data_IF_257447272774
#
_entry.id   IF_257447272774
#
_cell.length_a   1.000
_cell.length_b   1.000
_cell.length_c   1.000
_cell.angle_alpha   90.00
_cell.angle_beta   90.00
_cell.angle_gamma   90.00
#
_symmetry.space_group_name_H-M   'P 1'
#
loop_
_entity.id
_entity.type
_entity.pdbx_description
1 polymer ?
#
# COMPACT_ATOMS: atom_id res chain seq x y z
N UNK A 1 8.08 -5.99 4.07
CA UNK A 1 7.29 -5.05 3.98
C UNK A 1 7.53 -3.82 4.48
N UNK A 2 6.90 -2.55 3.58
CA UNK A 2 7.40 -1.25 4.31
C UNK A 2 5.57 -0.73 4.35
N UNK A 3 5.18 -0.22 4.99
CA UNK A 3 3.31 0.30 5.18
C UNK A 3 3.51 1.68 6.04
N UNK A 4 2.45 2.61 5.89
CA UNK A 4 2.22 3.73 6.66
C UNK A 4 1.76 4.96 6.24
N UNK A 5 1.36 6.03 6.15
CA UNK A 5 1.25 7.17 5.89
C UNK A 5 2.72 8.06 5.40
N UNK A 6 2.62 8.51 4.08
CA UNK A 6 3.92 9.12 3.39
C UNK A 6 3.80 10.35 3.01
N UNK A 7 2.35 10.87 3.86
CA UNK A 7 2.18 12.36 3.73
C UNK A 7 2.31 12.79 1.69
N UNK A 8 2.45 12.36 1.00
CA UNK A 8 2.66 12.33 -0.46
C UNK A 8 1.61 13.27 -0.81
N UNK A 9 1.41 14.24 -0.51
CA UNK A 9 0.13 15.50 -0.99
C UNK A 9 -0.01 15.38 -2.70
N UNK A 10 1.40 15.75 -3.27
CA UNK A 10 1.27 15.40 -4.81
C UNK A 10 1.44 13.96 -5.39
N UNK A 11 0.49 13.81 -6.70
CA UNK A 11 0.55 12.71 -7.17
C UNK A 11 1.70 12.23 -8.25
N UNK A 12 2.51 13.11 -7.93
CA UNK A 12 3.80 12.65 -9.21
C UNK A 12 4.99 12.44 -7.59
N UNK A 13 5.70 11.55 -8.75
CA UNK A 13 6.70 10.67 -7.57
C UNK A 13 7.97 11.52 -7.35
N UNK A 14 7.94 12.49 -6.14
CA UNK A 14 8.97 12.57 -5.51
C UNK A 14 10.73 11.78 -5.36
N UNK A 15 11.61 12.24 -4.72
CA UNK A 15 12.07 11.58 -4.73
C UNK A 15 12.58 10.60 -3.90
N UNK A 16 11.87 10.74 -3.11
CA UNK A 16 11.39 9.35 -1.78
C UNK A 16 10.59 8.03 -2.65
N UNK A 17 9.91 8.09 -3.49
CA UNK A 17 9.11 7.82 -4.05
C UNK A 17 9.91 6.92 -5.13
N UNK A 18 10.74 7.62 -5.53
CA UNK A 18 11.47 6.89 -6.91
C UNK A 18 12.72 6.15 -6.28
N UNK A 19 12.95 6.74 -4.83
CA UNK A 19 14.38 5.63 -4.29
C UNK A 19 13.57 4.16 -3.97
N UNK A 20 12.27 4.10 -3.18
CA UNK A 20 11.24 3.08 -2.84
C UNK A 20 11.34 2.47 -3.97
N UNK A 21 11.40 2.61 -5.04
CA UNK A 21 10.93 1.85 -6.50
C UNK A 21 11.69 1.07 -6.96
N UNK A 22 13.17 0.97 -6.94
CA UNK A 22 14.11 0.71 -6.96
C UNK A 22 14.36 -1.22 -6.67
N UNK A 23 13.86 -1.18 -4.99
CA UNK A 23 13.52 -2.60 -4.38
C UNK A 23 12.34 -2.87 -3.90
N UNK A 24 11.03 -1.90 -4.09
CA UNK A 24 9.88 -2.19 -3.37
C UNK A 24 8.75 -2.25 -4.79
N UNK A 25 7.70 -2.83 -4.82
CA UNK A 25 6.64 -2.51 -5.77
C UNK A 25 5.41 -2.11 -4.39
N UNK A 26 4.45 -1.19 -5.17
CA UNK A 26 3.20 -0.53 -4.13
C UNK A 26 2.62 -1.57 -4.61
N UNK A 27 1.81 -2.32 -3.14
CA UNK A 27 0.85 -3.23 -3.22
C UNK A 27 -0.31 -3.06 -4.16
N UNK A 28 -0.71 -1.92 -3.89
CA UNK A 28 -2.25 -1.42 -4.91
C UNK A 28 -1.48 -1.34 -6.29
N UNK A 29 -0.87 -1.35 -6.66
CA UNK A 29 -0.25 -1.43 -8.30
C UNK A 29 -0.63 -2.95 -8.59
N UNK A 30 0.21 -3.86 -7.80
CA UNK A 30 0.12 -5.33 -7.54
C UNK A 30 -1.45 -5.83 -7.57
N UNK A 31 -2.21 -5.60 -6.87
CA UNK A 31 -3.85 -5.62 -6.71
C UNK A 31 -4.62 -4.82 -7.87
N UNK A 32 -4.37 -4.00 -8.88
CA UNK A 32 -4.75 -3.27 -9.28
C UNK A 32 -5.52 -1.91 -8.81
N UNK A 33 -5.57 -1.88 -6.97
CA UNK A 33 -6.75 -1.69 -6.47
C UNK A 33 -6.02 -0.32 -5.51
N UNK A 34 -6.11 0.93 -6.49
CA UNK A 34 -5.34 2.45 -6.05
C UNK A 34 -7.06 2.90 -6.00
N UNK A 35 -7.20 2.60 -4.42
CA UNK A 35 -7.82 3.68 -3.69
C UNK A 35 -7.46 4.16 -2.38
N UNK A 36 -8.03 5.44 -2.62
CA UNK A 36 -7.81 6.59 -1.53
C UNK A 36 -7.97 6.59 -0.63
N UNK A 37 -7.50 6.64 0.65
CA UNK A 37 -7.47 6.22 1.88
C UNK A 37 -8.01 7.97 2.82
N UNK A 38 -7.63 9.24 2.44
CA UNK A 38 -7.67 10.46 3.24
C UNK A 38 -8.33 11.48 1.85
N UNK A 39 -9.44 12.45 2.69
CA UNK A 39 -9.66 12.70 3.96
C UNK A 39 -11.06 11.32 4.23
N UNK A 40 -11.12 10.47 4.67
CA UNK A 40 -11.84 9.10 5.44
C UNK A 40 -13.33 9.67 5.07
N UNK A 41 -14.48 11.08 5.53
CA UNK A 41 -14.89 11.30 4.88
C UNK A 41 -15.79 11.33 3.63
N UNK A 42 -14.37 11.95 2.28
CA UNK A 42 -14.36 11.94 1.45
C UNK A 42 -13.28 11.46 0.70
N UNK A 43 -12.82 10.21 0.09
CA UNK A 43 -11.69 10.02 -0.08
C UNK A 43 -10.79 10.11 -1.39
N UNK A 44 -9.89 10.79 -1.51
CA UNK A 44 -9.31 11.52 -2.42
C UNK A 44 -7.79 11.45 -2.81
N UNK A 45 -7.32 11.39 -1.81
CA UNK A 45 -5.88 10.94 -1.66
C UNK A 45 -5.32 9.43 -1.42
N UNK A 46 -4.38 9.54 -1.79
CA UNK A 46 -3.60 7.82 -1.45
C UNK A 46 -2.69 8.45 -0.46
N UNK A 47 -2.55 8.76 0.54
CA UNK A 47 -1.49 8.84 1.95
C UNK A 47 -0.72 8.15 1.86
N UNK A 48 -1.87 6.75 2.61
CA UNK A 48 -1.59 5.46 3.18
C UNK A 48 -0.93 4.55 1.81
N UNK A 49 -0.06 4.29 2.28
CA UNK A 49 0.74 3.07 0.87
C UNK A 49 1.34 1.70 2.01
N UNK A 50 1.35 0.67 1.03
CA UNK A 50 2.01 -0.24 1.35
C UNK A 50 2.91 -0.98 0.36
N UNK A 51 4.00 -1.38 0.36
CA UNK A 51 5.22 -1.42 -0.60
C UNK A 51 5.62 -3.43 0.21
N UNK A 52 5.88 -3.97 -1.09
CA UNK A 52 6.55 -5.06 -0.63
C UNK A 52 8.00 -5.61 -1.22
N UNK A 53 8.79 -6.26 -1.31
CA UNK A 53 9.80 -6.76 -1.65
C UNK A 53 9.49 -7.97 -2.92
N UNK A 54 10.53 -8.29 -3.01
CA UNK A 54 10.48 -9.99 -4.05
C UNK A 54 10.31 -11.44 -2.91
N UNK A 55 10.31 -11.18 -1.94
CA UNK A 55 9.84 -12.17 -1.21
C UNK A 55 9.05 -12.09 -0.50
N UNK A 56 8.06 -11.67 -0.60
CA UNK A 56 6.50 -11.63 -0.36
C UNK A 56 5.60 -11.50 -1.59
N UNK A 57 4.32 -12.07 -1.83
CA UNK A 57 3.68 -11.96 -3.16
C UNK A 57 2.45 -11.45 -1.82
N UNK A 58 1.71 -10.72 -2.37
CA UNK A 58 0.20 -9.77 -2.33
C UNK A 58 -0.73 -10.81 -2.65
N UNK A 59 -1.39 -11.13 -2.21
CA UNK A 59 -2.83 -12.10 -2.77
C UNK A 59 -3.91 -10.96 -3.12
N UNK A 60 -3.94 -9.78 -2.05
CA UNK A 60 -5.55 -8.66 -1.96
C UNK A 60 -4.86 -7.68 -1.55
N UNK A 61 -5.76 -6.51 -1.80
CA UNK A 61 -5.80 -5.23 -1.10
C UNK A 61 -6.78 -4.48 -1.06
N UNK A 62 -6.80 -3.73 0.08
CA UNK A 62 -7.96 -2.41 -0.49
C UNK A 62 -8.04 -1.69 0.81
N UNK A 63 -9.50 -1.08 0.57
CA UNK A 63 -9.16 0.26 1.68
C UNK A 63 -10.73 -0.51 2.29
N UNK A 64 -11.15 -0.72 3.50
CA UNK A 64 -12.61 -0.47 3.84
C UNK A 64 -13.09 1.09 4.38
N UNK A 65 -14.11 1.02 3.93
CA UNK A 65 -15.37 2.23 3.99
C UNK A 65 -16.38 2.18 4.44
N UNK A 66 -16.24 2.36 5.71
CA UNK A 66 -18.15 2.37 6.05
C UNK A 66 -17.87 3.24 7.30
N UNK A 67 -18.93 3.29 7.77
CA UNK A 67 -19.33 4.61 8.88
C UNK A 67 -18.48 4.37 10.06
N UNK A 68 -18.04 3.15 10.59
CA UNK A 68 -17.57 3.00 11.65
C UNK A 68 -15.87 3.61 11.72
N UNK A 69 -15.46 2.85 9.88
CA UNK A 69 -13.83 3.38 10.03
C UNK A 69 -14.00 4.95 9.73
N UNK A 70 -14.82 5.23 9.14
CA UNK A 70 -15.07 7.11 8.71
C UNK A 70 -14.73 8.05 10.43
N UNK A 71 -15.82 7.17 11.45
CA UNK A 71 -15.44 7.82 12.82
C UNK A 71 -14.63 7.41 13.56
N UNK A 72 -13.62 6.71 13.23
CA UNK A 72 -12.49 6.27 14.04
C UNK A 72 -11.22 6.76 13.70
N UNK A 73 -11.41 7.35 12.70
CA UNK A 73 -9.94 8.27 11.84
C UNK A 73 -10.00 9.23 10.61
N UNK A 74 -9.45 9.84 10.56
CA UNK A 74 -9.70 11.03 9.19
C UNK A 74 -8.61 10.22 8.23
N UNK A 75 -8.02 9.05 8.58
CA UNK A 75 -7.95 7.99 7.57
C UNK A 75 -8.67 6.87 7.44
N UNK A 76 -8.91 6.03 6.41
CA UNK A 76 -9.11 4.83 5.85
C UNK A 76 -7.89 3.78 5.87
N UNK A 77 -8.51 2.69 6.58
CA UNK A 77 -8.00 1.53 6.66
C UNK A 77 -7.21 0.76 5.29
N UNK A 78 -6.18 0.87 5.18
CA UNK A 78 -5.76 0.25 4.06
C UNK A 78 -5.23 -1.46 4.47
N UNK A 79 -5.47 -2.20 4.13
CA UNK A 79 -5.80 -3.65 4.36
C UNK A 79 -4.84 -4.47 3.40
N UNK A 80 -3.97 -5.67 3.41
CA UNK A 80 -3.15 -6.42 2.49
C UNK A 80 -3.21 -7.14 3.10
N UNK A 81 -3.40 -9.14 2.01
CA UNK A 81 -3.13 -9.94 2.81
C UNK A 81 -2.03 -10.63 1.60
N UNK A 82 -0.85 -11.46 2.41
CA UNK A 82 0.46 -11.45 2.34
C UNK A 82 0.63 -12.78 2.69
N UNK A 83 1.75 -13.27 1.67
CA UNK A 83 2.43 -14.68 1.95
C UNK A 83 3.63 -14.86 1.56
N UNK A 84 4.80 -15.22 2.36
CA UNK A 84 5.88 -15.50 2.35
C UNK A 84 6.05 -15.98 0.54
N UNK A 85 7.01 -15.41 -0.09
CA UNK A 85 7.60 -16.30 -1.30
C UNK A 85 8.64 -17.66 -0.85
N UNK A 86 8.05 -18.36 -1.12
CA UNK A 86 9.12 -19.97 -0.16
C UNK A 86 10.18 -19.24 -1.43
N UNK A 87 11.60 -19.44 -1.32
CA UNK A 87 12.93 -19.40 -1.68
C UNK A 87 13.04 -20.72 -2.36
N UNK A 88 13.07 -21.15 -3.44
CA UNK A 88 13.65 -21.89 -4.28
C UNK A 88 14.82 -21.99 -4.16
N UNK A 89 15.35 -22.91 -2.75
CA UNK A 89 16.69 -23.09 -2.93
C UNK A 89 17.57 -23.62 -4.57
N UNK A 90 17.93 -22.78 -5.06
CA UNK A 90 18.85 -23.79 -6.41
C UNK A 90 19.87 -24.27 -6.09
N UNK A 91 19.57 -25.35 -5.62
CA UNK A 91 21.03 -26.46 -5.01
C UNK A 91 21.61 -26.36 -6.35
N UNK A 92 23.51 -25.90 -6.13
CA UNK A 92 24.37 -26.01 -6.99
C UNK A 92 24.78 -27.16 -7.64
#
# INVERSE_FOLDING_TARGET
MLCGDFNMWSPLPGPILRLLRTALRDAAVVCGTRRATYPSALPLLRLDRAYVDAGVEVLRCGVVSDPRTRAASDHLPLWVDLVPRATTSTSP
#
